data_IF_477489166963
#
_entry.id   IF_477489166963
#
_cell.length_a   1.000
_cell.length_b   1.000
_cell.length_c   1.000
_cell.angle_alpha   90.00
_cell.angle_beta   90.00
_cell.angle_gamma   90.00
#
_symmetry.space_group_name_H-M   'P 1'
#
loop_
_entity.id
_entity.type
_entity.pdbx_description
1 polymer ?
#
# COMPACT_ATOMS: atom_id res chain seq x y z
N UNK A 1 -30.99 0.03 1.37
CA UNK A 1 -30.84 -1.97 1.21
C UNK A 1 -29.60 -2.08 2.77
N UNK A 2 -30.38 -2.62 3.59
CA UNK A 2 -30.13 -2.75 5.09
C UNK A 2 -28.30 -3.94 4.92
N UNK A 3 -27.49 -3.37 5.11
CA UNK A 3 -26.01 -4.08 5.06
C UNK A 3 -26.68 -5.16 6.45
N UNK A 4 -26.29 -6.15 6.47
CA UNK A 4 -26.67 -7.18 8.14
C UNK A 4 -25.14 -6.57 8.92
N UNK A 5 -25.09 -5.64 9.88
CA UNK A 5 -24.29 -5.11 10.22
C UNK A 5 -23.86 -5.90 11.41
N UNK A 6 -24.02 -7.34 11.50
CA UNK A 6 -23.68 -8.32 12.41
C UNK A 6 -22.05 -8.04 12.56
N UNK A 7 -21.55 -7.84 13.59
CA UNK A 7 -19.86 -8.06 13.57
C UNK A 7 -19.66 -9.67 13.00
N UNK A 8 -18.58 -9.88 12.48
CA UNK A 8 -18.08 -11.07 11.67
C UNK A 8 -17.70 -11.81 13.20
N UNK A 9 -18.08 -12.97 13.63
CA UNK A 9 -17.46 -14.12 13.69
C UNK A 9 -16.99 -15.16 13.71
N UNK A 10 -16.04 -15.70 14.39
CA UNK A 10 -15.11 -16.87 14.36
C UNK A 10 -14.19 -16.69 13.09
N UNK A 11 -14.01 -18.18 12.41
CA UNK A 11 -13.28 -17.89 11.01
C UNK A 11 -13.23 -16.30 10.57
N UNK A 12 -14.37 -16.35 9.31
CA UNK A 12 -14.83 -15.20 8.86
C UNK A 12 -14.40 -13.65 9.72
N UNK A 13 -14.40 -13.54 10.60
CA UNK A 13 -13.46 -12.13 11.25
C UNK A 13 -12.46 -12.10 10.69
N UNK A 14 -11.36 -13.45 11.04
CA UNK A 14 -9.96 -13.69 11.25
C UNK A 14 -10.03 -13.46 9.90
N UNK A 15 -10.35 -14.13 8.79
CA UNK A 15 -9.89 -14.36 7.34
C UNK A 15 -9.86 -12.37 7.19
N UNK A 16 -11.18 -11.90 7.44
CA UNK A 16 -11.35 -10.65 6.71
C UNK A 16 -10.47 -9.83 7.36
N UNK A 17 -9.72 -9.87 8.60
CA UNK A 17 -8.59 -9.16 9.33
C UNK A 17 -7.41 -9.36 8.05
N UNK A 18 -7.12 -11.16 8.23
CA UNK A 18 -6.07 -11.03 7.65
C UNK A 18 -6.07 -10.37 6.18
N UNK A 19 -7.04 -10.27 5.38
CA UNK A 19 -6.96 -9.55 3.90
C UNK A 19 -6.75 -8.10 4.32
N UNK A 20 -7.18 -7.75 5.20
CA UNK A 20 -6.96 -6.54 5.43
C UNK A 20 -5.71 -5.96 5.55
N UNK A 21 -5.09 -7.08 6.38
CA UNK A 21 -3.80 -6.99 6.85
C UNK A 21 -2.44 -7.20 5.64
N UNK A 22 -2.78 -8.18 4.83
CA UNK A 22 -2.28 -8.50 3.47
C UNK A 22 -1.97 -7.13 2.49
N UNK A 23 -3.50 -6.73 2.33
CA UNK A 23 -3.20 -5.33 1.89
C UNK A 23 -2.60 -4.74 2.28
N UNK A 24 -2.58 -3.78 3.73
CA UNK A 24 -1.52 -3.32 4.53
C UNK A 24 0.06 -3.59 4.01
N UNK A 25 0.21 -4.58 4.05
CA UNK A 25 1.27 -5.36 4.23
C UNK A 25 1.77 -4.75 2.11
N UNK A 26 1.25 -5.06 1.41
CA UNK A 26 1.46 -5.00 0.03
C UNK A 26 1.70 -3.37 -0.51
N UNK A 27 0.50 -2.37 0.66
CA UNK A 27 1.11 -0.62 0.07
C UNK A 27 2.35 -0.46 0.98
N UNK A 28 2.41 -1.00 2.38
CA UNK A 28 4.02 -0.75 2.98
C UNK A 28 5.02 -1.43 2.62
N UNK A 29 4.74 -2.59 1.91
CA UNK A 29 6.58 -2.94 1.85
C UNK A 29 6.85 -2.24 0.48
N UNK A 30 6.01 -1.39 -0.23
CA UNK A 30 6.70 -0.65 -1.11
C UNK A 30 7.64 0.44 -1.36
N UNK A 31 7.44 1.17 -0.39
CA UNK A 31 8.70 1.82 -0.02
C UNK A 31 10.00 1.48 0.00
N UNK A 32 10.11 -0.07 1.14
CA UNK A 32 11.41 0.04 1.88
C UNK A 32 11.89 -1.07 0.37
N UNK A 33 11.27 -1.77 -0.72
CA UNK A 33 11.17 -2.27 -1.33
C UNK A 33 11.80 -1.42 -2.45
N UNK A 34 11.35 -0.67 -2.75
CA UNK A 34 11.75 0.08 -4.23
C UNK A 34 13.01 0.73 -3.47
N UNK A 35 13.14 1.36 -2.26
CA UNK A 35 14.36 2.04 -2.08
C UNK A 35 15.93 0.84 -2.21
N UNK A 36 15.53 -0.54 -2.16
CA UNK A 36 16.56 -1.28 -2.69
C UNK A 36 16.85 -1.15 -4.29
N UNK A 37 16.02 -0.83 -4.81
CA UNK A 37 16.03 -1.15 -6.25
C UNK A 37 16.75 0.14 -7.22
N UNK A 38 16.45 1.00 -6.40
CA UNK A 38 17.29 2.84 -7.01
C UNK A 38 18.08 2.70 -7.67
N UNK A 39 18.94 2.02 -7.60
CA UNK A 39 20.21 1.91 -8.82
C UNK A 39 19.47 0.97 -9.81
N UNK A 40 18.84 0.15 -9.82
CA UNK A 40 18.34 -0.28 -10.99
C UNK A 40 17.46 -0.43 -11.69
N UNK A 41 16.83 0.79 -10.84
CA UNK A 41 15.53 1.93 -11.98
C UNK A 41 16.01 2.51 -12.87
N UNK A 42 17.64 3.61 -12.35
CA UNK A 42 18.00 4.85 -12.81
C UNK A 42 18.68 4.27 -14.21
N UNK A 43 19.16 3.04 -13.88
CA UNK A 43 20.10 2.84 -15.41
C UNK A 43 18.70 2.15 -16.20
N UNK A 44 17.73 1.83 -15.79
CA UNK A 44 17.10 1.41 -16.94
C UNK A 44 15.80 2.46 -17.47
N UNK A 45 15.42 3.41 -16.97
CA UNK A 45 14.64 4.60 -17.50
C UNK A 45 15.45 5.57 -17.86
N UNK A 46 16.21 5.02 -18.86
CA UNK A 46 16.93 6.36 -19.87
C UNK A 46 18.35 6.98 -19.53
N UNK A 47 18.68 5.83 -18.54
CA UNK A 47 20.23 5.68 -17.58
C UNK A 47 20.71 7.14 -16.92
N UNK A 48 19.44 7.35 -16.06
CA UNK A 48 19.39 8.70 -15.32
C UNK A 48 20.63 8.17 -14.28
N UNK A 49 21.12 9.22 -13.34
CA UNK A 49 21.82 9.46 -12.45
C UNK A 49 21.32 8.71 -11.14
N UNK A 50 21.54 7.66 -10.14
CA UNK A 50 20.64 7.25 -8.98
C UNK A 50 20.16 8.36 -7.95
N UNK A 51 20.26 9.18 -7.75
CA UNK A 51 19.69 10.77 -7.25
C UNK A 51 18.29 11.38 -8.26
N UNK A 52 17.96 10.84 -9.66
CA UNK A 52 16.39 10.84 -10.31
C UNK A 52 16.06 9.54 -9.70
N UNK A 53 16.49 8.22 -9.60
CA UNK A 53 15.47 7.09 -9.01
C UNK A 53 15.07 7.42 -7.77
N UNK A 54 16.17 8.29 -6.75
CA UNK A 54 15.05 8.22 -5.55
C UNK A 54 14.00 9.50 -5.07
N UNK A 55 13.55 9.92 -6.04
CA UNK A 55 12.33 10.48 -6.85
C UNK A 55 11.15 10.05 -6.53
N UNK A 56 11.43 8.71 -6.85
CA UNK A 56 10.39 7.72 -6.71
C UNK A 56 9.75 7.55 -5.89
N UNK A 57 11.05 7.40 -4.28
CA UNK A 57 10.52 7.49 -2.99
C UNK A 57 9.70 8.29 -2.84
N UNK A 58 10.59 9.88 -2.95
CA UNK A 58 9.57 10.85 -2.50
C UNK A 58 8.70 11.33 -3.14
N UNK A 59 8.06 10.93 -4.26
CA UNK A 59 6.81 11.11 -4.83
C UNK A 59 5.42 9.99 -4.24
N UNK A 60 6.30 9.12 -4.01
CA UNK A 60 5.02 8.34 -3.32
C UNK A 60 5.15 8.66 -2.12
N UNK A 61 5.78 9.12 -1.80
CA UNK A 61 5.19 9.57 0.06
C UNK A 61 4.89 10.66 0.10
N UNK A 62 5.07 11.81 -0.91
CA UNK A 62 3.85 13.05 -1.14
C UNK A 62 1.95 12.62 -1.75
N UNK A 63 2.24 11.54 -2.27
CA UNK A 63 1.30 10.68 -3.02
C UNK A 63 0.66 10.37 -1.20
N UNK A 64 1.52 9.35 -1.02
CA UNK A 64 0.46 8.51 0.50
C UNK A 64 -0.24 9.57 1.88
N UNK A 65 1.28 10.82 1.76
CA UNK A 65 0.48 12.06 2.57
C UNK A 65 -0.48 12.73 2.46
N UNK A 66 -0.77 12.78 1.26
CA UNK A 66 -1.65 13.71 0.06
C UNK A 66 -3.10 12.59 0.37
N UNK A 67 -2.80 11.22 0.52
CA UNK A 67 -4.23 10.31 0.15
C UNK A 67 -4.59 10.10 1.70
N UNK A 68 -4.05 10.10 2.75
CA UNK A 68 -4.67 10.15 4.42
C UNK A 68 -5.39 11.07 4.48
N UNK A 69 -5.48 12.21 4.49
CA UNK A 69 -6.73 12.84 4.51
C UNK A 69 -8.01 12.98 4.23
N UNK A 70 -7.48 13.06 2.73
CA UNK A 70 -8.61 11.65 1.72
C UNK A 70 -9.42 11.06 2.48
N UNK A 71 -8.92 10.18 2.67
CA UNK A 71 -9.41 8.75 3.46
C UNK A 71 -10.81 9.15 3.82
N UNK A 72 -10.81 10.22 5.05
CA UNK A 72 -12.13 10.25 5.73
C UNK A 72 -13.14 11.08 5.03
N UNK A 73 -12.75 11.67 4.00
CA UNK A 73 -13.87 12.54 3.04
C UNK A 73 -14.67 11.95 2.36
N UNK A 74 -13.42 10.79 1.40
CA UNK A 74 -14.35 9.86 0.45
C UNK A 74 -14.99 8.62 1.55
N UNK A 75 -14.73 8.30 2.72
CA UNK A 75 -14.98 7.18 3.17
C UNK A 75 -16.48 7.87 3.87
N UNK A 76 -16.58 9.14 4.54
CA UNK A 76 -17.66 9.26 4.94
C UNK A 76 -18.87 9.94 3.63
N UNK A 77 -18.49 9.89 2.34
CA UNK A 77 -18.91 10.37 1.20
C UNK A 77 -19.95 8.70 0.70
N UNK A 78 -19.11 8.03 0.46
CA UNK A 78 -19.33 6.64 -0.14
C UNK A 78 -19.24 5.51 0.86
N UNK A 79 -18.97 4.95 2.11
CA UNK A 79 -18.57 4.21 2.69
C UNK A 79 -16.84 3.45 2.62
N UNK A 80 -16.48 3.16 4.11
CA UNK A 80 -15.13 2.66 4.12
C UNK A 80 -14.86 2.16 3.22
N UNK A 81 -15.87 0.49 2.88
CA UNK A 81 -15.48 -0.44 2.38
C UNK A 81 -15.24 -0.13 0.86
N UNK A 82 -16.16 0.53 0.21
CA UNK A 82 -16.50 0.60 -1.05
C UNK A 82 -15.31 1.50 -1.52
N UNK A 83 -14.97 2.46 -0.61
CA UNK A 83 -13.94 3.15 -0.95
C UNK A 83 -12.45 2.47 -0.31
N UNK A 84 -12.45 1.72 0.18
CA UNK A 84 -11.36 1.13 0.80
C UNK A 84 -11.15 0.30 -0.97
N UNK A 85 -12.18 -0.59 -1.62
CA UNK A 85 -11.79 -1.37 -2.33
C UNK A 85 -11.57 -0.79 -3.39
N UNK A 86 -12.08 -0.02 -3.95
CA UNK A 86 -11.68 1.30 -5.00
C UNK A 86 -10.25 1.66 -5.26
N UNK A 87 -9.82 2.00 -3.59
CA UNK A 87 -8.22 2.75 -3.69
C UNK A 87 -7.46 1.46 -3.91
N UNK A 88 -7.68 0.59 -3.56
CA UNK A 88 -6.84 -0.58 -3.56
C UNK A 88 -7.05 -1.37 -5.21
N UNK A 89 -7.74 -0.97 -5.70
CA UNK A 89 -7.71 -1.29 -6.82
C UNK A 89 -7.10 -0.27 -8.55
N UNK A 90 -6.82 1.06 -7.49
CA UNK A 90 -6.24 2.25 -8.23
C UNK A 90 -4.94 1.63 -7.71
N UNK A 91 -4.50 1.14 -6.38
CA UNK A 91 -3.41 0.94 -6.34
C UNK A 91 -2.40 0.04 -6.97
N UNK A 92 -3.56 -1.58 -7.46
CA UNK A 92 -2.67 -2.40 -8.74
C UNK A 92 -2.62 -1.54 -9.80
N UNK A 93 -3.76 -0.75 -10.36
CA UNK A 93 -3.37 -0.14 -11.56
C UNK A 93 -2.31 0.96 -11.92
N UNK A 94 -1.87 1.67 -10.61
CA UNK A 94 -0.11 2.63 -10.37
C UNK A 94 0.49 1.53 -10.17
N UNK A 95 0.51 0.35 -9.80
CA UNK A 95 1.34 -0.09 -9.56
C UNK A 95 2.30 -0.84 -11.26
N UNK A 96 0.79 -1.21 -11.72
CA UNK A 96 0.51 -1.69 -13.08
C UNK A 96 1.65 -0.55 -14.08
N UNK A 97 1.29 -0.10 -13.51
CA UNK A 97 1.79 1.88 -14.77
C UNK A 97 3.25 1.71 -14.54
N UNK A 98 3.85 2.22 -13.34
CA UNK A 98 4.78 1.74 -12.55
C UNK A 98 5.88 1.06 -13.44
N UNK A 99 5.67 -0.46 -13.47
CA UNK A 99 5.70 -1.55 -13.91
C UNK A 99 6.22 -1.91 -15.20
N UNK A 100 5.38 -0.87 -15.97
CA UNK A 100 5.04 -0.65 -17.65
C UNK A 100 5.88 0.34 -18.15
N UNK A 101 5.96 0.98 -17.17
CA UNK A 101 7.33 2.79 -17.77
C UNK A 101 8.41 1.93 -18.14
N UNK A 102 8.82 3.16 -18.95
CA UNK A 102 10.15 3.00 -19.56
C UNK A 102 10.99 3.93 -19.21
N UNK A 103 10.34 5.07 -19.01
CA UNK A 103 10.51 6.35 -18.81
C UNK A 103 10.64 7.03 -17.49
N UNK A 104 11.37 7.49 -16.84
CA UNK A 104 11.07 8.68 -16.33
C UNK A 104 9.73 9.46 -15.88
N UNK A 105 9.70 10.17 -17.22
CA UNK A 105 8.39 10.89 -16.99
C UNK A 105 6.98 10.45 -16.72
N UNK A 106 7.10 8.96 -17.28
CA UNK A 106 5.58 8.09 -16.87
C UNK A 106 5.96 7.89 -15.72
N UNK A 107 7.00 7.18 -14.95
CA UNK A 107 7.04 6.59 -13.75
C UNK A 107 6.81 7.59 -12.62
N UNK A 108 7.21 8.22 -12.68
CA UNK A 108 7.22 9.30 -11.29
C UNK A 108 5.80 10.08 -11.17
N UNK A 109 4.75 10.29 -12.01
CA UNK A 109 3.77 10.14 -12.14
C UNK A 109 2.46 9.14 -11.74
N UNK A 110 3.11 7.88 -12.06
CA UNK A 110 2.93 6.95 -11.28
C UNK A 110 2.86 6.57 -9.98
N UNK A 111 4.03 6.76 -9.43
CA UNK A 111 4.53 7.05 -7.91
C UNK A 111 3.91 7.81 -7.27
N UNK A 112 2.97 9.26 -8.00
CA UNK A 112 1.87 9.66 -7.25
C UNK A 112 0.91 9.02 -6.56
N UNK A 113 0.57 8.72 -7.88
CA UNK A 113 -0.93 7.41 -8.13
C UNK A 113 -0.94 6.82 -7.27
N UNK A 114 0.27 5.96 -7.13
CA UNK A 114 0.22 4.90 -6.35
C UNK A 114 0.31 5.26 -5.09
N UNK A 115 0.85 5.99 -4.25
CA UNK A 115 1.27 7.18 -3.45
C UNK A 115 -0.01 7.17 -2.68
N UNK A 116 -0.60 7.96 -3.37
CA UNK A 116 -1.93 8.14 -2.60
C UNK A 116 -3.20 7.07 -2.45
N UNK A 117 -3.10 6.15 -3.56
CA UNK A 117 -4.12 5.40 -3.53
C UNK A 117 -3.93 4.40 -2.05
N UNK A 118 -2.60 4.18 -1.67
CA UNK A 118 -2.11 3.81 -1.12
C UNK A 118 -2.52 4.63 0.51
N UNK A 119 -2.03 5.82 0.38
CA UNK A 119 -2.41 6.65 1.86
C UNK A 119 -4.17 6.78 2.01
N UNK A 120 -4.98 6.90 0.86
CA UNK A 120 -5.99 6.27 1.68
C UNK A 120 -6.47 4.68 1.99
N UNK A 121 -5.74 3.65 1.56
CA UNK A 121 -5.98 2.53 1.89
C UNK A 121 -6.14 1.91 3.50
N UNK A 122 -4.61 2.74 3.60
CA UNK A 122 -4.15 2.50 5.29
C UNK A 122 -4.78 2.74 6.13
N UNK A 123 -5.30 3.88 6.47
CA UNK A 123 -5.97 4.29 7.31
C UNK A 123 -7.90 3.55 7.29
N UNK A 124 -8.56 3.12 5.92
CA UNK A 124 -9.15 2.35 5.91
C UNK A 124 -9.41 1.29 6.40
N UNK A 125 -8.55 0.56 6.07
CA UNK A 125 -7.75 -1.06 6.27
C UNK A 125 -7.57 -1.23 8.20
N UNK A 126 -7.27 -0.51 8.86
CA UNK A 126 -7.02 -0.10 10.06
C UNK A 126 -8.89 0.41 10.67
N UNK A 127 -8.91 0.93 10.01
CA UNK A 127 -10.42 1.49 11.05
C UNK A 127 -11.67 -0.07 10.56
N UNK A 128 -11.95 -0.25 9.15
CA UNK A 128 -12.71 -1.49 9.15
C UNK A 128 -12.20 -2.62 9.81
N UNK A 129 -10.60 -3.12 10.02
CA UNK A 129 -10.13 -4.45 11.02
C UNK A 129 -10.70 -4.33 12.92
N UNK A 130 -10.50 -2.87 13.13
CA UNK A 130 -10.96 -2.21 14.46
C UNK A 130 -12.13 -2.09 14.56
N UNK A 131 -13.30 -2.03 13.52
CA UNK A 131 -14.56 -2.09 13.41
C UNK A 131 -14.93 -3.33 13.54
N UNK A 132 -14.41 -4.37 13.84
CA UNK A 132 -15.56 -5.79 14.23
C UNK A 132 -14.61 -5.97 15.69
N UNK A 133 -13.85 -5.30 16.26
CA UNK A 133 -13.65 -5.76 17.44
C UNK A 133 -14.15 -4.80 18.74
N UNK A 134 -14.72 -5.80 19.50
CA UNK A 134 -15.75 -5.27 20.91
C UNK A 134 -15.06 -4.01 21.54
N UNK A 135 -15.60 -3.35 22.17
CA UNK A 135 -14.85 -1.86 22.23
C UNK A 135 -14.14 -2.92 23.56
N UNK A 136 -14.14 -3.52 24.33
CA UNK A 136 -12.86 -4.19 25.42
C UNK A 136 -11.73 -4.61 25.48
N UNK A 137 -12.29 -4.83 24.07
CA UNK A 137 -10.89 -5.53 22.85
C UNK A 137 -9.83 -4.43 22.36
N UNK A 138 -10.74 -3.41 21.88
CA UNK A 138 -9.99 -2.54 20.70
C UNK A 138 -8.53 -2.23 21.35
N UNK A 139 -8.53 -1.76 22.48
CA UNK A 139 -6.84 -1.02 22.73
C UNK A 139 -5.58 -2.76 22.44
N UNK A 140 -6.17 -3.70 22.75
CA UNK A 140 -5.39 -5.00 22.04
C UNK A 140 -5.03 -5.26 20.59
N UNK A 141 -6.43 -5.18 20.38
CA UNK A 141 -6.49 -4.93 18.60
C UNK A 141 -5.44 -3.68 18.19
N UNK A 142 -5.70 -2.77 18.42
CA UNK A 142 -4.45 -1.99 17.96
C UNK A 142 -3.29 -2.13 18.19
N UNK A 143 -3.28 -2.55 19.38
CA UNK A 143 -1.50 -3.36 19.58
C UNK A 143 -1.16 -4.30 18.92
N UNK A 144 -1.83 -5.23 18.38
CA UNK A 144 -2.02 -6.05 17.60
C UNK A 144 -1.66 -5.28 15.85
N UNK A 145 -2.62 -4.65 15.38
CA UNK A 145 -2.24 -4.20 14.20
C UNK A 145 -1.19 -3.26 14.31
N UNK A 146 -0.16 -3.18 15.52
CA UNK A 146 0.73 -2.07 15.35
C UNK A 146 1.81 -2.97 14.85
N UNK A 147 2.18 -3.98 15.46
CA UNK A 147 3.17 -5.37 15.48
C UNK A 147 2.58 -5.70 13.40
N UNK A 148 1.66 -5.70 13.84
CA UNK A 148 1.00 -6.28 12.09
C UNK A 148 1.97 -5.21 11.00
N UNK A 149 1.84 -3.70 11.24
CA UNK A 149 2.12 -2.75 10.71
C UNK A 149 3.91 -2.62 10.54
N UNK A 150 4.71 -3.44 11.28
CA UNK A 150 6.00 -3.26 11.77
C UNK A 150 6.77 -4.54 10.41
N UNK A 151 5.78 -5.72 10.13
CA UNK A 151 5.81 -6.74 9.40
C UNK A 151 6.28 -6.12 7.77
N UNK A 152 5.70 -5.32 7.27
CA UNK A 152 5.99 -5.14 6.06
C UNK A 152 7.63 -4.54 5.08
N UNK A 153 8.22 -3.52 6.65
CA UNK A 153 9.40 -3.22 6.10
C UNK A 153 10.08 -3.87 6.10
N UNK A 154 10.75 -5.35 6.60
CA UNK A 154 11.47 -6.59 6.52
C UNK A 154 11.13 -7.00 4.83
N UNK A 155 9.52 -7.58 5.38
CA UNK A 155 9.27 -7.89 3.59
C UNK A 155 9.88 -7.37 2.21
N UNK A 156 9.23 -5.94 2.69
CA UNK A 156 9.43 -5.16 1.51
C UNK A 156 11.35 -5.36 1.16
N UNK A 157 12.13 -4.98 2.26
CA UNK A 157 13.28 -4.91 1.94
C UNK A 157 14.13 -6.41 1.26
N UNK A 158 13.54 -7.17 2.36
CA UNK A 158 13.53 -8.93 1.25
C UNK A 158 13.14 -8.80 0.04
N UNK A 159 11.92 -8.91 -0.66
CA UNK A 159 11.41 -8.88 -1.43
C UNK A 159 11.95 -8.15 -2.57
N UNK A 160 12.42 -6.43 -2.25
CA UNK A 160 13.79 -5.60 -3.37
C UNK A 160 14.13 -6.03 -3.94
N UNK A 161 15.27 -6.25 -2.69
CA UNK A 161 16.75 -7.05 -3.17
C UNK A 161 16.80 -8.68 -4.39
N UNK A 162 15.68 -9.69 -3.65
CA UNK A 162 15.62 -11.00 -4.25
C UNK A 162 14.82 -10.53 -5.51
N UNK A 163 14.19 -9.43 -5.81
CA UNK A 163 13.62 -9.07 -7.19
C UNK A 163 14.76 -8.66 -8.28
N UNK A 164 15.06 -7.53 -7.20
CA UNK A 164 16.61 -6.29 -8.13
C UNK A 164 17.76 -7.92 -8.60
N UNK A 165 17.86 -9.05 -7.78
CA UNK A 165 18.62 -10.02 -7.79
C UNK A 165 18.61 -10.87 -8.72
N UNK A 166 17.46 -11.87 -8.83
CA UNK A 166 17.26 -12.75 -9.42
C UNK A 166 15.82 -12.32 -10.69
N UNK A 167 15.27 -11.81 -10.73
CA UNK A 167 14.17 -11.33 -11.77
C UNK A 167 14.35 -9.89 -12.49
N UNK A 168 14.34 -8.79 -11.94
CA UNK A 168 13.72 -7.15 -12.47
C UNK A 168 13.44 -6.29 -11.52
N UNK A 169 13.54 -5.17 -11.44
CA UNK A 169 13.39 -4.00 -9.89
C UNK A 169 11.78 -4.00 -10.32
N UNK A 170 11.44 -3.99 -11.43
CA UNK A 170 9.84 -3.95 -12.42
C UNK A 170 8.75 -4.96 -11.17
N UNK A 171 9.31 -6.23 -10.41
CA UNK A 171 8.60 -6.73 -9.62
C UNK A 171 8.44 -6.32 -8.70
N UNK A 172 8.66 -5.81 -8.02
CA UNK A 172 8.62 -4.56 -6.36
C UNK A 172 7.25 -4.39 -6.66
N UNK A 173 6.85 -4.43 -7.89
CA UNK A 173 5.12 -3.23 -8.38
C UNK A 173 4.28 -4.28 -8.87
N UNK A 174 4.96 -5.34 -8.86
CA UNK A 174 3.70 -7.00 -9.22
C UNK A 174 3.15 -7.70 -7.90
N UNK A 175 4.47 -7.56 -6.61
CA UNK A 175 3.74 -7.84 -5.27
C UNK A 175 2.94 -6.74 -5.45
#
# INVERSE_FOLDING_TARGET
>A
MFVDNRPLRGWRLWLFIATLALGTVVVLSNVPGYTITVPYVAGSLGGVTPSFGTWGTTDHMVGLALGLPFARWFSGRFGDYRVYVVAFLLYACAACVCAASETLWTFLPGRIALGFAGGVTLPLAQSLALREFPERRRTWAVGLWGVLSMTPLTIGVFLGGWFAEFLSWRWVFYT
#
